data_IF_066983900703
#
_entry.id   IF_066983900703
#
_cell.length_a   1.000
_cell.length_b   1.000
_cell.length_c   1.000
_cell.angle_alpha   90.00
_cell.angle_beta   90.00
_cell.angle_gamma   90.00
#
_symmetry.space_group_name_H-M   'P 1'
#
loop_
_entity.id
_entity.type
_entity.pdbx_description
1 polymer ?
#
# COMPACT_ATOMS: atom_id res chain seq x y z
N UNK A 1 -25.71 -12.13 -33.69
CA UNK A 1 -25.72 -14.18 -33.24
C UNK A 1 -24.54 -14.67 -32.84
N UNK A 2 -24.64 -15.15 -31.99
CA UNK A 2 -23.35 -15.77 -31.43
C UNK A 2 -22.09 -15.25 -30.68
N UNK A 3 -21.98 -14.95 -30.21
CA UNK A 3 -21.11 -15.48 -28.95
C UNK A 3 -19.93 -16.63 -29.27
N UNK A 4 -18.61 -16.58 -28.65
CA UNK A 4 -17.98 -16.53 -27.02
C UNK A 4 -16.40 -15.62 -27.35
N UNK A 5 -15.91 -15.58 -26.40
CA UNK A 5 -15.52 -15.97 -24.54
C UNK A 5 -14.16 -14.51 -24.06
N UNK A 6 -14.75 -13.74 -22.78
CA UNK A 6 -14.08 -14.35 -21.50
C UNK A 6 -12.56 -13.85 -21.42
N UNK A 7 -12.13 -13.31 -20.44
CA UNK A 7 -12.31 -13.30 -19.21
C UNK A 7 -12.01 -11.95 -18.22
N UNK A 8 -11.61 -11.98 -17.04
CA UNK A 8 -11.40 -11.25 -15.66
C UNK A 8 -11.76 -9.76 -15.52
N UNK A 9 -13.31 -9.82 -14.85
CA UNK A 9 -13.10 -8.44 -13.73
C UNK A 9 -13.45 -9.47 -12.50
N UNK A 10 -12.56 -10.01 -11.36
CA UNK A 10 -13.67 -9.55 -9.93
C UNK A 10 -12.19 -10.09 -9.17
N UNK A 11 -12.11 -8.82 -8.28
CA UNK A 11 -11.31 -8.80 -6.95
C UNK A 11 -11.43 -7.80 -6.25
N UNK A 12 -12.11 -6.73 -6.49
CA UNK A 12 -11.97 -5.50 -5.85
C UNK A 12 -13.93 -5.28 -5.25
N UNK A 13 -14.28 -6.06 -5.46
CA UNK A 13 -15.80 -5.81 -5.07
C UNK A 13 -16.54 -6.43 -3.73
N UNK A 14 -15.62 -7.31 -3.09
CA UNK A 14 -15.76 -7.97 -2.37
C UNK A 14 -15.46 -7.78 -0.70
N UNK A 15 -15.05 -6.06 -1.00
CA UNK A 15 -14.22 -6.13 0.57
C UNK A 15 -15.14 -4.30 1.11
N UNK A 16 -16.06 -4.29 0.23
CA UNK A 16 -16.85 -3.51 0.66
C UNK A 16 -18.65 -3.37 1.08
N UNK A 17 -18.62 -5.15 0.90
CA UNK A 17 -19.80 -5.38 1.44
C UNK A 17 -19.84 -6.10 2.77
N UNK A 18 -18.89 -6.17 3.56
CA UNK A 18 -18.20 -7.15 4.75
C UNK A 18 -18.72 -5.74 5.92
N UNK A 19 -17.99 -4.61 5.70
CA UNK A 19 -17.93 -3.58 6.78
C UNK A 19 -19.12 -2.82 6.86
N UNK A 20 -20.36 -3.32 5.64
CA UNK A 20 -21.99 -2.36 6.16
C UNK A 20 -22.84 -3.70 7.01
N UNK A 21 -22.60 -4.72 7.36
CA UNK A 21 -22.90 -5.56 8.30
C UNK A 21 -22.60 -5.80 9.76
N UNK A 22 -21.41 -5.10 9.69
CA UNK A 22 -20.81 -5.15 11.52
C UNK A 22 -21.47 -4.46 12.33
N UNK A 23 -22.36 -3.13 11.54
CA UNK A 23 -22.78 -2.10 12.26
C UNK A 23 -24.21 -2.33 12.38
N UNK A 24 -24.68 -3.41 13.16
CA UNK A 24 -26.40 -3.52 13.20
C UNK A 24 -26.15 -4.46 14.35
N UNK A 25 -25.47 -4.77 14.86
CA UNK A 25 -25.78 -5.36 15.98
C UNK A 25 -24.73 -5.68 17.39
N UNK A 26 -25.17 -4.63 18.05
CA UNK A 26 -25.12 -4.32 19.75
C UNK A 26 -25.88 -4.17 20.27
N UNK A 27 -26.20 -5.50 21.23
CA UNK A 27 -27.24 -5.81 22.15
C UNK A 27 -28.52 -5.22 22.20
N UNK A 28 -29.04 -6.35 23.07
CA UNK A 28 -29.85 -6.93 23.92
C UNK A 28 -29.51 -7.72 24.78
N UNK A 29 -28.88 -7.58 26.30
CA UNK A 29 -28.59 -8.86 27.50
C UNK A 29 -29.96 -9.05 28.10
N UNK A 30 -30.52 -10.35 27.85
CA UNK A 30 -31.12 -11.38 28.90
C UNK A 30 -31.47 -12.78 28.82
N UNK A 31 -31.48 -13.29 30.05
CA UNK A 31 -31.51 -14.51 30.37
C UNK A 31 -30.89 -15.83 29.43
N UNK A 32 -29.69 -16.52 30.48
CA UNK A 32 -29.35 -17.55 30.02
C UNK A 32 -29.27 -18.37 31.76
N UNK A 33 -30.38 -19.25 32.34
CA UNK A 33 -29.81 -19.84 33.58
C UNK A 33 -29.69 -21.11 33.10
N UNK A 34 -28.81 -21.35 34.11
CA UNK A 34 -27.90 -22.62 34.69
C UNK A 34 -28.66 -23.99 34.04
N UNK A 35 -28.57 -25.02 33.57
CA UNK A 35 -28.82 -26.45 33.67
C UNK A 35 -27.18 -27.09 32.94
N UNK A 36 -26.20 -26.96 34.33
CA UNK A 36 -25.38 -28.23 33.70
C UNK A 36 -25.98 -29.91 34.30
N UNK A 37 -26.46 -30.43 33.55
CA UNK A 37 -26.94 -31.75 34.17
C UNK A 37 -25.68 -32.81 33.77
N UNK A 38 -25.14 -33.74 34.18
CA UNK A 38 -24.13 -34.76 34.02
C UNK A 38 -24.86 -36.27 32.97
N UNK A 39 -23.93 -35.74 32.01
CA UNK A 39 -23.49 -36.99 30.83
C UNK A 39 -22.86 -37.69 30.49
N UNK A 40 -22.48 -39.02 31.10
CA UNK A 40 -20.80 -39.63 31.23
C UNK A 40 -20.99 -40.54 29.78
N UNK A 41 -21.64 -40.05 28.66
CA UNK A 41 -21.68 -40.93 27.37
C UNK A 41 -20.33 -40.22 26.33
N UNK A 42 -19.58 -39.76 26.69
CA UNK A 42 -19.09 -39.24 25.33
C UNK A 42 -17.23 -39.51 26.00
N UNK A 43 -16.89 -40.89 26.45
CA UNK A 43 -15.47 -41.34 26.17
C UNK A 43 -14.82 -42.34 25.41
N UNK A 44 -15.76 -42.61 24.07
CA UNK A 44 -15.37 -43.39 23.08
C UNK A 44 -15.42 -42.37 21.91
N UNK A 45 -14.64 -41.36 21.14
CA UNK A 45 -14.01 -41.69 20.25
C UNK A 45 -12.72 -40.35 19.52
N UNK A 46 -11.90 -40.29 20.51
CA UNK A 46 -10.51 -40.14 20.24
C UNK A 46 -9.61 -41.01 20.03
N UNK A 47 -9.60 -42.17 19.63
CA UNK A 47 -8.75 -43.25 19.09
C UNK A 47 -9.20 -43.69 17.68
N UNK A 48 -9.30 -43.09 17.20
CA UNK A 48 -8.32 -43.88 15.45
C UNK A 48 -8.28 -41.87 14.33
N UNK A 49 -7.19 -41.49 14.25
CA UNK A 49 -6.66 -40.83 13.68
C UNK A 49 -5.28 -40.51 13.69
N UNK A 50 -4.87 -41.99 13.70
CA UNK A 50 -3.29 -42.36 13.26
C UNK A 50 -2.99 -41.94 11.69
N UNK A 51 -1.89 -41.20 11.38
CA UNK A 51 -0.94 -41.08 10.23
C UNK A 51 -0.88 -41.47 8.95
N UNK A 52 -1.21 -40.23 7.92
CA UNK A 52 -0.42 -40.36 6.51
C UNK A 52 0.84 -40.04 6.47
N UNK A 53 1.73 -40.92 5.82
CA UNK A 53 2.84 -40.42 5.61
C UNK A 53 2.88 -39.63 4.58
N UNK A 54 3.35 -38.55 4.51
CA UNK A 54 4.23 -37.63 3.43
C UNK A 54 5.30 -38.25 2.59
N UNK A 55 4.72 -38.05 1.36
CA UNK A 55 6.68 -38.66 0.61
C UNK A 55 7.25 -37.43 0.09
N UNK A 56 8.28 -38.02 0.42
CA UNK A 56 9.60 -37.03 0.31
C UNK A 56 10.03 -37.11 -1.50
N UNK A 57 9.79 -35.73 -2.04
CA UNK A 57 10.65 -35.78 -3.03
C UNK A 57 12.08 -35.25 -3.21
N UNK A 58 13.50 -35.63 -3.42
CA UNK A 58 14.21 -34.78 -3.18
C UNK A 58 14.84 -34.18 -4.51
N UNK A 59 14.50 -32.25 -4.33
CA UNK A 59 15.84 -31.56 -4.83
C UNK A 59 15.08 -30.03 -4.98
N UNK A 60 15.52 -29.73 -3.28
CA UNK A 60 15.65 -28.35 -3.04
C UNK A 60 15.97 -27.73 -2.30
N UNK A 61 17.35 -27.98 -1.95
CA UNK A 61 18.51 -27.64 -1.09
C UNK A 61 18.61 -26.01 -1.59
N UNK A 62 17.62 -25.16 -1.02
CA UNK A 62 19.01 -23.89 -0.87
C UNK A 62 17.77 -23.27 0.82
N UNK A 63 19.26 -23.05 1.79
CA UNK A 63 18.64 -22.61 3.01
C UNK A 63 17.63 -21.52 3.00
N UNK A 64 16.33 -22.20 3.94
CA UNK A 64 15.24 -21.57 4.16
C UNK A 64 16.27 -21.27 5.96
N UNK A 65 17.05 -19.98 5.94
CA UNK A 65 16.92 -19.56 7.56
C UNK A 65 16.47 -18.33 7.90
N UNK A 66 15.00 -18.74 8.19
CA UNK A 66 14.14 -17.82 8.91
C UNK A 66 12.79 -18.53 9.57
N UNK A 67 12.40 -17.89 10.43
CA UNK A 67 11.04 -18.29 11.11
C UNK A 67 9.99 -18.66 10.09
N UNK A 68 9.26 -19.95 10.19
CA UNK A 68 7.98 -20.13 8.78
C UNK A 68 6.92 -18.58 9.09
N UNK A 69 7.18 -17.61 8.27
CA UNK A 69 6.20 -16.91 7.91
C UNK A 69 7.00 -15.71 7.68
N UNK A 70 7.95 -15.26 7.91
CA UNK A 70 8.89 -13.79 7.96
C UNK A 70 9.55 -13.79 6.80
N UNK A 71 9.14 -12.76 5.82
CA UNK A 71 9.58 -12.11 4.19
C UNK A 71 11.83 -12.36 4.61
N UNK A 72 12.06 -12.73 3.85
CA UNK A 72 13.53 -12.54 3.68
C UNK A 72 14.02 -10.94 3.88
N UNK A 73 14.99 -10.76 4.17
CA UNK A 73 15.62 -9.37 4.40
C UNK A 73 15.90 -8.38 3.10
N UNK A 74 16.48 -9.17 1.93
CA UNK A 74 16.24 -8.69 0.43
C UNK A 74 14.76 -8.06 0.07
N UNK A 75 13.98 -9.11 0.23
CA UNK A 75 12.54 -8.81 0.15
C UNK A 75 11.94 -7.45 1.17
N UNK A 76 12.17 -7.67 2.30
CA UNK A 76 11.93 -6.53 3.34
C UNK A 76 12.24 -5.20 3.00
N UNK A 77 13.68 -5.47 2.60
CA UNK A 77 13.91 -3.90 1.64
C UNK A 77 13.53 -3.57 0.74
N UNK A 78 13.18 -4.37 -0.34
CA UNK A 78 12.32 -4.04 -1.23
C UNK A 78 11.53 -3.58 -1.06
N UNK A 79 10.21 -4.18 -0.54
CA UNK A 79 9.16 -3.77 -0.49
C UNK A 79 8.98 -2.46 0.31
N UNK A 80 9.78 -2.21 1.34
CA UNK A 80 9.40 -0.97 2.22
C UNK A 80 10.07 0.25 1.38
N UNK A 81 11.16 0.16 0.40
CA UNK A 81 11.70 1.10 -0.88
C UNK A 81 10.42 1.23 -1.05
N UNK A 82 9.84 0.24 -2.12
CA UNK A 82 8.42 0.14 -2.93
C UNK A 82 7.52 1.14 -2.68
N UNK A 83 6.97 1.02 -0.97
CA UNK A 83 6.12 1.64 -0.33
C UNK A 83 6.31 3.16 -0.37
N UNK A 84 7.48 3.18 0.23
CA UNK A 84 7.77 4.43 0.09
C UNK A 84 8.08 5.91 -1.61
N UNK A 85 8.44 4.57 -2.18
CA UNK A 85 8.06 5.52 -3.97
C UNK A 85 6.78 5.97 -3.76
N UNK A 86 5.76 5.19 -3.75
CA UNK A 86 4.44 4.89 -4.12
C UNK A 86 3.70 5.94 -3.17
N UNK A 87 4.08 5.43 -2.03
CA UNK A 87 2.88 6.52 -0.87
C UNK A 87 3.65 7.36 -0.24
N UNK A 88 4.88 7.67 -0.57
CA UNK A 88 5.18 9.17 -0.24
C UNK A 88 6.16 10.04 -1.40
N UNK A 89 6.89 9.27 -2.12
CA UNK A 89 7.48 10.67 -3.47
C UNK A 89 6.50 10.54 -4.61
N UNK A 90 6.15 9.33 -4.83
CA UNK A 90 4.81 9.63 -6.28
C UNK A 90 4.14 10.93 -5.72
N UNK A 91 3.28 10.65 -4.41
CA UNK A 91 2.17 12.15 -4.09
C UNK A 91 2.66 12.99 -4.20
N UNK A 92 4.16 13.36 -3.49
CA UNK A 92 4.81 14.76 -3.04
C UNK A 92 5.14 15.15 -4.80
N UNK A 93 5.47 14.45 -5.46
CA UNK A 93 5.93 14.46 -6.91
C UNK A 93 4.90 15.05 -7.83
N UNK A 94 3.66 14.33 -7.57
CA UNK A 94 1.82 14.95 -8.01
C UNK A 94 2.19 16.18 -7.72
N UNK A 95 1.87 16.59 -6.49
CA UNK A 95 1.98 17.78 -6.42
C UNK A 95 3.02 18.80 -6.27
N UNK A 96 3.72 18.57 -7.05
CA UNK A 96 5.02 19.52 -6.98
C UNK A 96 5.25 19.75 -8.76
N UNK A 97 4.77 18.34 -9.62
CA UNK A 97 5.07 18.71 -11.24
C UNK A 97 3.77 19.69 -11.70
N UNK A 98 2.17 19.13 -11.17
CA UNK A 98 1.44 19.85 -11.29
C UNK A 98 1.12 21.08 -11.76
N UNK A 99 1.35 22.46 -10.89
CA UNK A 99 1.76 23.83 -11.11
C UNK A 99 2.33 24.07 -12.38
N UNK A 100 4.05 23.43 -11.82
CA UNK A 100 4.87 23.80 -13.08
C UNK A 100 4.42 23.47 -14.67
N UNK A 101 4.01 22.34 -14.82
CA UNK A 101 3.56 21.82 -16.03
C UNK A 101 2.31 22.68 -16.65
N UNK A 102 1.29 23.23 -15.39
CA UNK A 102 0.15 23.92 -15.96
C UNK A 102 0.72 25.58 -16.21
N UNK A 103 1.74 25.48 -15.40
CA UNK A 103 2.07 26.83 -16.42
C UNK A 103 3.01 26.98 -17.15
N UNK A 104 3.58 26.25 -17.81
CA UNK A 104 4.28 25.83 -19.11
C UNK A 104 3.48 25.84 -19.79
N UNK A 105 2.38 24.92 -19.68
CA UNK A 105 1.16 25.31 -20.82
C UNK A 105 0.75 26.55 -21.30
N UNK A 106 0.29 26.88 -19.88
CA UNK A 106 0.20 28.29 -20.04
C UNK A 106 0.87 29.28 -20.92
N UNK A 107 2.12 29.30 -20.72
CA UNK A 107 2.84 30.03 -21.37
C UNK A 107 3.21 29.86 -22.90
N UNK A 108 3.02 28.21 -23.48
CA UNK A 108 3.31 27.72 -24.69
C UNK A 108 1.74 27.98 -25.37
N UNK A 109 0.69 28.53 -24.81
CA UNK A 109 -0.72 28.46 -25.32
C UNK A 109 -0.38 30.41 -26.16
N UNK A 110 0.98 30.93 -24.70
CA UNK A 110 0.53 32.38 -25.44
C UNK A 110 1.39 32.49 -26.57
N UNK A 111 2.74 31.96 -26.15
CA UNK A 111 3.63 32.11 -27.37
C UNK A 111 3.88 31.48 -28.65
N UNK A 112 3.71 30.01 -28.17
CA UNK A 112 3.42 29.16 -29.65
C UNK A 112 2.15 28.77 -30.30
N UNK A 113 0.97 29.12 -29.76
CA UNK A 113 -0.23 28.72 -30.01
C UNK A 113 -0.37 27.35 -29.65
N UNK A 114 0.06 26.68 -28.81
CA UNK A 114 0.18 25.00 -29.05
C UNK A 114 -1.34 24.37 -28.78
N UNK A 115 -2.35 25.03 -28.51
CA UNK A 115 -4.22 24.85 -28.51
C UNK A 115 -4.49 24.55 -29.77
N UNK A 116 -3.75 25.22 -30.58
CA UNK A 116 -4.24 24.90 -32.46
C UNK A 116 -3.35 24.61 -33.16
N UNK A 117 -2.57 23.91 -32.93
CA UNK A 117 -1.17 23.82 -33.77
C UNK A 117 -1.88 22.47 -34.81
N UNK A 118 -1.13 22.86 -35.83
CA UNK A 118 -1.62 21.68 -36.86
C UNK A 118 -0.10 21.05 -37.92
N UNK A 119 -0.10 20.02 -38.30
CA UNK A 119 1.29 19.43 -38.90
C UNK A 119 2.25 20.32 -39.44
N UNK A 120 1.86 21.61 -39.83
CA UNK A 120 2.81 22.61 -40.66
C UNK A 120 3.63 23.06 -39.75
N UNK A 121 2.81 23.68 -38.48
CA UNK A 121 3.25 24.82 -37.35
C UNK A 121 3.32 24.01 -35.97
N UNK A 122 3.22 22.64 -35.83
CA UNK A 122 3.76 21.95 -34.43
C UNK A 122 4.86 21.96 -33.87
N UNK A 123 5.02 22.19 -32.57
CA UNK A 123 6.20 22.42 -32.13
C UNK A 123 7.02 21.54 -31.61
N UNK A 124 8.36 21.02 -32.58
CA UNK A 124 8.92 20.09 -33.38
C UNK A 124 9.89 19.83 -31.53
N UNK A 125 10.36 20.24 -31.38
CA UNK A 125 11.28 20.04 -29.96
C UNK A 125 10.71 21.26 -28.92
N UNK A 126 11.30 21.38 -27.84
CA UNK A 126 11.35 22.29 -26.70
C UNK A 126 12.66 22.51 -26.00
N UNK A 127 13.23 23.41 -26.03
CA UNK A 127 14.71 24.06 -25.75
C UNK A 127 15.01 22.89 -24.45
N UNK A 128 16.23 22.97 -24.31
CA UNK A 128 16.83 22.49 -22.97
C UNK A 128 16.31 21.34 -22.66
N UNK A 129 15.46 20.07 -23.47
CA UNK A 129 14.92 19.00 -23.30
C UNK A 129 15.99 17.93 -23.48
N UNK A 130 16.32 16.76 -22.81
CA UNK A 130 17.01 15.60 -23.47
C UNK A 130 16.27 15.18 -25.03
N UNK A 131 15.34 15.32 -24.86
CA UNK A 131 14.67 14.24 -26.26
C UNK A 131 14.42 15.79 -27.84
N UNK A 132 15.12 15.03 -28.58
CA UNK A 132 15.18 15.41 -29.96
C UNK A 132 13.92 16.10 -30.80
N UNK A 133 12.52 15.50 -30.47
CA UNK A 133 11.33 15.33 -30.58
C UNK A 133 10.19 15.20 -29.53
N UNK A 134 9.39 15.98 -29.73
CA UNK A 134 8.24 15.86 -28.89
C UNK A 134 7.07 14.73 -29.31
N UNK A 135 6.63 13.73 -28.59
CA UNK A 135 5.89 12.85 -28.81
C UNK A 135 4.59 13.09 -28.69
N UNK A 136 4.03 13.71 -29.90
CA UNK A 136 2.71 13.98 -30.49
C UNK A 136 2.30 12.60 -30.90
N UNK A 137 2.73 11.51 -30.50
CA UNK A 137 2.00 10.02 -30.82
C UNK A 137 1.44 9.60 -29.49
N UNK A 138 1.49 10.30 -28.16
CA UNK A 138 1.10 9.79 -26.82
C UNK A 138 -0.59 10.57 -26.82
N UNK A 139 -0.46 11.85 -27.73
CA UNK A 139 -2.18 12.30 -27.26
C UNK A 139 -3.19 12.19 -28.14
N UNK A 140 -4.28 12.61 -28.34
CA UNK A 140 -5.14 12.92 -29.20
C UNK A 140 -5.57 11.21 -29.99
N UNK A 141 -5.25 10.55 -29.22
CA UNK A 141 -5.50 9.09 -29.98
C UNK A 141 -4.86 8.78 -31.22
N UNK A 142 -3.19 9.62 -31.73
CA UNK A 142 -2.99 9.86 -32.47
C UNK A 142 -2.09 8.34 -32.74
N UNK A 143 -1.91 7.39 -32.02
CA UNK A 143 -1.17 5.92 -31.86
C UNK A 143 -2.47 5.03 -32.76
N UNK A 144 -3.77 5.30 -32.75
CA UNK A 144 -4.51 4.50 -33.55
C UNK A 144 -4.30 5.04 -35.12
N UNK A 145 -3.72 6.21 -35.53
CA UNK A 145 -3.64 6.76 -36.89
C UNK A 145 -3.03 5.35 -37.78
N UNK A 146 -4.06 5.08 -39.00
CA UNK A 146 -3.27 3.66 -39.06
C UNK A 146 -2.07 4.25 -40.04
N UNK A 147 -1.22 3.48 -39.46
CA UNK A 147 0.33 3.68 -40.49
C UNK A 147 0.07 3.60 -42.28
N UNK A 148 1.30 4.28 -42.63
CA UNK A 148 1.06 4.28 -43.76
C UNK A 148 2.48 3.20 -44.86
N UNK A 149 2.23 2.17 -45.26
CA UNK A 149 3.44 1.48 -46.56
C UNK A 149 3.98 2.44 -47.11
N UNK A 150 5.76 2.84 -46.95
CA UNK A 150 6.42 3.55 -47.45
C UNK A 150 7.76 2.77 -47.84
N UNK A 151 8.04 2.29 -49.26
CA UNK A 151 8.86 1.56 -49.18
C UNK A 151 9.16 -0.33 -48.68
N UNK A 152 7.81 -0.51 -48.70
CA UNK A 152 7.71 -1.87 -47.84
C UNK A 152 8.01 -1.47 -46.60
N UNK A 153 7.74 -0.60 -45.61
CA UNK A 153 7.51 -0.27 -44.56
C UNK A 153 6.67 0.31 -43.88
N UNK A 154 5.86 -0.16 -42.74
CA UNK A 154 4.83 0.23 -42.21
C UNK A 154 5.23 1.68 -41.47
N UNK A 155 5.12 2.89 -41.76
CA UNK A 155 5.39 3.80 -40.78
C UNK A 155 4.28 4.47 -40.34
N UNK A 156 4.91 5.63 -39.27
CA UNK A 156 3.56 6.43 -38.34
C UNK A 156 2.81 7.73 -39.98
N UNK A 157 1.69 8.02 -40.03
CA UNK A 157 1.03 8.96 -40.92
C UNK A 157 1.19 10.40 -40.22
N UNK A 158 2.26 10.75 -39.92
CA UNK A 158 2.19 11.92 -39.14
C UNK A 158 1.74 12.96 -39.51
N UNK A 159 1.31 13.08 -40.50
CA UNK A 159 0.04 14.24 -41.77
C UNK A 159 -1.07 14.10 -40.69
N UNK A 160 -1.51 13.17 -40.50
CA UNK A 160 -2.72 12.73 -39.81
C UNK A 160 -2.98 12.91 -38.36
N UNK A 161 -1.48 13.34 -37.85
CA UNK A 161 -1.94 13.52 -36.62
C UNK A 161 -2.68 14.69 -35.88
N UNK A 162 -3.48 14.81 -34.58
CA UNK A 162 -3.99 15.83 -34.51
C UNK A 162 -3.04 16.41 -33.11
N UNK A 163 -2.54 17.34 -34.14
CA UNK A 163 -1.23 18.41 -33.00
C UNK A 163 -1.81 19.17 -32.12
N UNK A 164 -3.32 19.20 -31.63
CA UNK A 164 -3.74 20.45 -30.51
C UNK A 164 -3.55 19.81 -29.12
N UNK A 165 -2.64 20.49 -28.48
CA UNK A 165 -2.51 20.18 -27.02
C UNK A 165 -3.15 20.92 -26.30
N UNK A 166 -4.41 20.52 -25.78
CA UNK A 166 -5.80 21.23 -24.93
C UNK A 166 -5.50 21.40 -23.78
N UNK A 167 -4.11 20.75 -23.41
CA UNK A 167 -4.37 20.71 -21.66
C UNK A 167 -2.68 20.42 -21.04
N UNK A 168 -2.32 21.10 -19.81
CA UNK A 168 -1.15 20.57 -19.35
C UNK A 168 -1.12 19.45 -19.35
N UNK A 169 -2.12 18.37 -19.26
CA UNK A 169 -1.97 16.91 -19.33
C UNK A 169 -1.16 16.67 -20.47
N UNK A 170 -2.06 16.81 -21.37
CA UNK A 170 -1.17 16.71 -22.86
C UNK A 170 -0.11 16.87 -23.30
N UNK A 171 0.25 17.77 -23.04
CA UNK A 171 1.67 18.31 -22.92
C UNK A 171 2.52 17.98 -22.23
N UNK A 172 2.66 17.27 -20.99
CA UNK A 172 3.77 16.31 -20.27
C UNK A 172 3.58 15.12 -20.77
N UNK A 173 2.42 14.97 -21.16
CA UNK A 173 2.56 13.56 -22.47
C UNK A 173 3.66 13.57 -23.69
N UNK A 174 3.72 14.58 -24.17
CA UNK A 174 5.25 14.94 -24.87
C UNK A 174 6.11 14.45 -24.56
N UNK A 175 6.63 14.66 -23.36
CA UNK A 175 7.73 15.17 -22.93
C UNK A 175 8.41 13.15 -22.46
N UNK A 176 7.24 12.07 -22.45
CA UNK A 176 7.75 11.22 -22.23
C UNK A 176 7.41 9.68 -23.29
N UNK A 177 7.78 8.54 -22.63
CA UNK A 177 8.09 7.59 -23.76
C UNK A 177 6.39 7.11 -24.03
N UNK A 178 6.05 6.86 -25.28
CA UNK A 178 4.91 5.86 -25.13
C UNK A 178 4.05 5.16 -24.17
N UNK A 179 4.91 4.51 -23.32
CA UNK A 179 4.69 3.22 -22.38
C UNK A 179 4.48 4.12 -21.04
N UNK A 180 4.84 5.33 -20.81
CA UNK A 180 4.61 6.07 -20.14
C UNK A 180 3.13 7.20 -19.57
N UNK A 181 2.63 7.31 -21.06
CA UNK A 181 2.23 8.50 -21.21
C UNK A 181 0.38 7.91 -21.23
N UNK A 182 -0.13 6.81 -20.27
CA UNK A 182 -1.03 6.14 -20.23
C UNK A 182 -2.08 6.94 -18.86
N UNK A 183 -1.56 8.18 -18.73
CA UNK A 183 -2.71 8.69 -17.46
C UNK A 183 -3.63 9.68 -17.99
N UNK A 184 -4.48 10.04 -17.24
CA UNK A 184 -5.93 10.85 -17.55
C UNK A 184 -5.63 11.86 -16.95
N UNK A 185 -4.81 12.12 -15.87
CA UNK A 185 -4.52 13.47 -14.76
C UNK A 185 -3.57 13.26 -14.14
N UNK A 186 -2.47 14.45 -13.74
CA UNK A 186 -1.56 14.41 -12.67
C UNK A 186 -2.17 13.94 -11.35
N UNK A 187 -2.57 12.63 -11.56
CA UNK A 187 -2.92 12.26 -10.59
C UNK A 187 -2.78 10.64 -10.14
N UNK A 188 -3.83 10.16 -9.32
CA UNK A 188 -3.65 9.14 -9.01
C UNK A 188 -3.10 7.70 -9.96
N UNK A 189 -4.00 7.98 -11.87
CA UNK A 189 -3.51 7.50 -12.38
C UNK A 189 -1.90 7.84 -13.77
N UNK A 190 -1.31 8.98 -12.74
CA UNK A 190 -0.17 9.39 -13.32
C UNK A 190 0.95 8.49 -12.12
N UNK A 191 1.65 7.28 -12.62
CA UNK A 191 2.43 6.92 -11.88
C UNK A 191 3.96 7.66 -11.94
N UNK A 192 4.84 6.59 -11.04
CA UNK A 192 6.59 7.37 -10.65
C UNK A 192 7.28 7.32 -12.06
N UNK A 193 6.90 6.95 -13.01
CA UNK A 193 7.84 6.39 -13.79
C UNK A 193 7.60 7.94 -15.15
N UNK A 194 6.45 8.26 -15.22
CA UNK A 194 5.63 9.49 -15.24
C UNK A 194 6.18 10.46 -15.03
N UNK A 195 5.64 10.85 -13.71
CA UNK A 195 6.40 11.58 -13.06
C UNK A 195 7.73 11.83 -12.87
N UNK A 196 8.73 10.83 -12.77
CA UNK A 196 9.97 11.09 -12.67
C UNK A 196 10.51 11.63 -14.31
N UNK A 197 9.63 11.15 -15.75
CA UNK A 197 10.35 11.50 -16.82
C UNK A 197 10.05 12.88 -17.22
N UNK A 198 8.78 13.49 -16.73
CA UNK A 198 8.20 14.46 -16.39
C UNK A 198 9.28 15.63 -15.99
N UNK A 199 9.77 15.63 -14.97
CA UNK A 199 11.00 16.18 -14.27
C UNK A 199 12.62 15.79 -15.33
N UNK A 200 12.72 15.05 -15.99
CA UNK A 200 14.17 14.80 -16.07
C UNK A 200 14.03 15.56 -17.54
N UNK A 201 12.91 15.48 -18.35
CA UNK A 201 12.72 15.92 -19.62
C UNK A 201 12.63 17.36 -19.96
N UNK A 202 11.69 17.95 -18.89
CA UNK A 202 11.01 19.07 -19.18
C UNK A 202 12.04 19.68 -18.07
N UNK A 203 12.65 21.19 -19.39
CA UNK A 203 13.40 22.27 -18.60
C UNK A 203 13.25 23.34 -17.59
N UNK A 204 11.30 23.28 -17.13
CA UNK A 204 11.37 24.18 -16.40
C UNK A 204 11.65 23.86 -14.94
N UNK A 205 11.82 22.20 -14.41
CA UNK A 205 12.43 21.90 -13.42
C UNK A 205 13.88 22.80 -13.44
N UNK A 206 14.19 22.21 -12.30
CA UNK A 206 15.53 23.12 -11.32
C UNK A 206 16.49 21.69 -11.24
N UNK A 207 17.45 22.37 -12.22
CA UNK A 207 18.82 21.26 -12.95
C UNK A 207 18.94 20.26 -11.53
N UNK A 208 19.02 20.60 -10.90
CA UNK A 208 19.22 19.86 -9.24
C UNK A 208 18.53 18.56 -9.39
N UNK A 209 17.33 19.23 -9.21
CA UNK A 209 15.64 18.15 -8.90
C UNK A 209 15.48 17.28 -10.02
N UNK A 210 16.02 17.64 -11.45
CA UNK A 210 16.58 16.88 -12.57
C UNK A 210 17.57 15.53 -12.29
N UNK A 211 18.25 16.28 -11.96
CA UNK A 211 19.60 14.75 -11.31
C UNK A 211 19.13 14.11 -10.13
N UNK A 212 18.55 14.51 -9.70
CA UNK A 212 17.93 13.76 -8.45
C UNK A 212 16.88 12.86 -8.79
N UNK A 213 15.79 13.28 -9.91
CA UNK A 213 14.62 12.57 -10.71
C UNK A 213 15.68 10.98 -11.07
N UNK A 214 16.88 11.43 -11.95
CA UNK A 214 17.32 10.86 -12.79
C UNK A 214 17.87 10.09 -12.02
N UNK A 215 18.52 10.09 -11.07
CA UNK A 215 18.85 8.81 -10.08
C UNK A 215 18.20 7.70 -9.07
N UNK A 216 16.81 8.75 -8.53
CA UNK A 216 15.81 7.55 -8.08
C UNK A 216 15.34 7.17 -9.32
N UNK A 217 15.00 7.46 -10.59
CA UNK A 217 14.93 6.41 -11.61
C UNK A 217 15.92 5.63 -12.07
N UNK A 218 17.13 5.71 -12.37
CA UNK A 218 18.19 5.01 -12.30
C UNK A 218 18.52 3.39 -11.36
N UNK A 219 18.86 4.43 -9.86
CA UNK A 219 19.09 3.77 -9.23
C UNK A 219 18.34 3.11 -7.64
N UNK A 220 16.99 3.47 -8.21
CA UNK A 220 15.56 2.69 -7.24
C UNK A 220 14.65 1.93 -8.61
N UNK A 221 14.38 3.31 -9.07
CA UNK A 221 12.78 2.78 -9.40
C UNK A 221 12.54 1.55 -10.55
N UNK A 222 13.87 1.44 -11.32
CA UNK A 222 14.22 0.68 -12.37
C UNK A 222 14.97 -0.84 -11.85
N UNK A 223 16.03 -0.69 -10.34
CA UNK A 223 15.81 -2.06 -10.29
C UNK A 223 14.75 -2.29 -9.48
N UNK A 224 13.61 -1.53 -8.70
CA UNK A 224 12.81 -2.12 -8.20
C UNK A 224 11.62 -2.90 -9.12
N UNK A 225 11.15 -2.09 -10.44
CA UNK A 225 10.23 -2.41 -11.10
C UNK A 225 10.85 -4.02 -11.68
N UNK A 226 12.12 -4.53 -11.64
CA UNK A 226 13.05 -4.87 -12.53
C UNK A 226 13.61 -5.90 -11.34
N UNK A 227 12.66 -6.55 -10.21
CA UNK A 227 13.31 -7.15 -9.00
C UNK A 227 14.37 -8.40 -9.48
N UNK A 228 15.82 -8.21 -8.90
CA UNK A 228 16.61 -8.85 -8.20
C UNK A 228 16.85 -8.56 -6.70
N UNK A 229 16.02 -9.62 -5.98
CA UNK A 229 16.06 -9.66 -4.65
C UNK A 229 17.57 -10.01 -4.07
N UNK A 230 18.86 -10.22 -4.37
CA UNK A 230 20.23 -10.07 -4.05
C UNK A 230 20.59 -8.77 -4.30
N UNK A 231 20.30 -7.49 -5.10
CA UNK A 231 20.65 -6.25 -5.61
C UNK A 231 20.41 -5.80 -3.99
N UNK A 232 19.30 -6.35 -3.45
CA UNK A 232 18.40 -5.16 -2.41
C UNK A 232 19.17 -5.35 -0.72
N UNK A 233 20.44 -5.30 -0.66
CA UNK A 233 21.73 -4.97 0.34
C UNK A 233 20.91 -3.78 1.26
N UNK A 234 21.70 -3.95 2.36
CA UNK A 234 21.61 -3.01 3.50
C UNK A 234 21.89 -1.61 2.60
N UNK A 235 23.70 -1.74 1.78
CA UNK A 235 23.91 -0.81 1.63
C UNK A 235 22.74 -0.23 0.47
N UNK A 236 22.71 -0.72 -0.70
CA UNK A 236 21.26 -0.53 -1.70
C UNK A 236 20.06 0.27 -0.86
N UNK A 237 19.53 -0.40 0.23
CA UNK A 237 18.68 0.22 1.16
C UNK A 237 18.97 1.43 1.42
N UNK A 238 19.98 1.79 2.86
CA UNK A 238 20.34 2.87 2.57
C UNK A 238 21.11 4.24 1.69
N UNK A 239 21.68 3.89 0.76
CA UNK A 239 21.86 4.82 -0.26
C UNK A 239 20.08 4.84 -1.06
N UNK A 240 19.19 4.56 -1.15
CA UNK A 240 18.20 4.87 -1.64
C UNK A 240 17.06 5.75 -0.40
N UNK A 241 17.43 5.68 0.42
CA UNK A 241 16.79 6.37 1.50
C UNK A 241 17.46 7.77 1.40
N UNK A 242 18.70 7.65 1.00
CA UNK A 242 19.73 9.18 0.81
C UNK A 242 19.42 9.68 -0.22
N UNK A 243 18.79 8.96 -1.48
CA UNK A 243 18.32 9.91 -2.57
C UNK A 243 17.23 10.09 -2.50
N UNK A 244 16.20 9.35 -2.03
CA UNK A 244 14.72 10.14 -1.79
C UNK A 244 15.02 11.53 -0.92
N UNK A 245 15.79 11.81 -0.14
CA UNK A 245 15.62 12.47 1.65
C UNK A 245 16.23 13.84 0.22
N UNK A 246 17.33 13.43 -0.67
CA UNK A 246 18.07 14.50 -1.23
C UNK A 246 16.98 15.05 -2.23
N UNK A 247 16.17 14.27 -3.07
CA UNK A 247 15.54 15.20 -3.82
C UNK A 247 14.31 15.67 -3.39
N UNK A 248 13.92 15.33 -1.84
CA UNK A 248 13.02 15.84 -1.28
C UNK A 248 13.31 17.09 -0.74
N UNK A 249 14.66 17.22 -0.09
CA UNK A 249 15.41 18.93 0.23
C UNK A 249 15.15 19.86 -1.31
N UNK A 250 15.65 18.94 -2.48
CA UNK A 250 15.92 19.79 -3.59
C UNK A 250 14.93 20.83 -3.95
N UNK A 251 13.60 19.72 -4.31
CA UNK A 251 12.29 20.31 -3.97
C UNK A 251 11.95 21.71 -3.28
N UNK A 252 12.97 22.24 -2.48
CA UNK A 252 12.64 23.65 -1.70
C UNK A 252 10.89 23.71 -1.44
N UNK A 253 10.60 22.52 -0.43
CA UNK A 253 8.96 22.67 -0.18
C UNK A 253 9.07 23.57 1.23
N UNK A 254 8.11 24.20 1.56
CA UNK A 254 8.01 24.88 2.92
C UNK A 254 8.46 24.00 3.83
N UNK A 255 9.20 24.58 5.12
CA UNK A 255 9.72 24.07 6.30
C UNK A 255 8.73 23.02 7.35
N UNK A 256 7.47 23.06 6.73
CA UNK A 256 6.08 22.23 7.41
C UNK A 256 6.25 20.84 6.44
N UNK A 257 5.98 21.35 5.37
CA UNK A 257 5.73 19.86 4.66
C UNK A 257 7.16 19.47 4.55
N UNK A 258 8.21 19.94 4.18
CA UNK A 258 9.38 19.17 4.54
C UNK A 258 9.75 18.09 5.44
N UNK A 259 9.72 18.77 6.56
CA UNK A 259 9.86 18.19 7.72
C UNK A 259 8.70 17.18 8.00
N UNK A 260 7.24 17.08 7.77
CA UNK A 260 6.90 16.15 7.84
C UNK A 260 7.00 14.73 6.91
N UNK A 261 7.47 15.06 5.51
CA UNK A 261 7.78 13.94 4.17
C UNK A 261 8.94 13.58 4.68
N UNK A 262 9.95 14.17 5.32
CA UNK A 262 11.26 13.62 6.08
C UNK A 262 11.39 13.15 6.89
N UNK A 263 10.50 12.93 7.99
CA UNK A 263 10.01 12.33 9.15
C UNK A 263 9.47 10.86 8.79
N UNK A 264 8.83 10.97 7.64
CA UNK A 264 7.92 10.09 7.14
C UNK A 264 8.78 8.89 6.65
N UNK A 265 9.46 9.30 5.75
CA UNK A 265 10.60 8.86 4.93
C UNK A 265 11.80 8.21 6.10
N UNK A 266 12.06 8.85 7.65
CA UNK A 266 13.03 8.51 8.56
C UNK A 266 12.47 7.46 9.04
N UNK A 267 11.03 7.49 9.15
CA UNK A 267 10.17 6.34 10.68
C UNK A 267 10.07 5.04 9.23
N UNK A 268 10.19 5.04 7.69
CA UNK A 268 10.23 4.05 7.24
C UNK A 268 11.27 3.19 7.26
N UNK A 269 12.61 4.19 6.58
CA UNK A 269 14.08 3.86 6.84
C UNK A 269 14.46 3.22 8.02
N UNK A 270 13.46 3.62 9.51
CA UNK A 270 14.24 2.95 10.63
C UNK A 270 13.52 1.71 10.89
N UNK A 271 12.23 1.81 10.54
CA UNK A 271 11.10 0.79 11.26
C UNK A 271 10.35 -0.09 10.33
N UNK A 272 10.91 0.44 8.70
CA UNK A 272 10.49 -0.53 7.77
C UNK A 272 10.12 -1.72 7.55
N UNK A 273 11.45 -2.46 8.36
CA UNK A 273 11.34 -4.14 8.27
C UNK A 273 10.60 -4.48 9.13
N UNK A 274 10.54 -3.96 10.53
CA UNK A 274 9.87 -4.28 11.62
C UNK A 274 8.52 -4.06 11.40
N UNK A 275 7.72 -3.36 10.52
CA UNK A 275 6.56 -2.96 9.84
C UNK A 275 5.93 -4.71 8.85
N UNK A 276 7.32 -4.85 8.40
CA UNK A 276 7.25 -5.95 7.36
C UNK A 276 7.42 -7.23 8.20
N UNK A 277 7.81 -7.48 9.53
CA UNK A 277 8.25 -8.60 9.90
C UNK A 277 6.61 -9.28 10.82
N UNK A 278 6.12 -10.32 10.73
CA UNK A 278 5.39 -11.38 10.82
C UNK A 278 5.25 -10.62 12.64
N UNK A 279 6.60 -10.81 12.93
CA UNK A 279 6.80 -11.24 14.49
C UNK A 279 6.39 -9.70 15.14
N UNK A 280 6.70 -8.50 14.90
CA UNK A 280 6.13 -7.34 15.64
C UNK A 280 4.67 -7.35 15.76
N UNK A 281 3.26 -7.74 14.65
CA UNK A 281 2.59 -7.86 14.88
C UNK A 281 1.68 -8.82 15.89
N UNK A 282 2.60 -9.91 15.92
CA UNK A 282 2.29 -10.86 16.66
C UNK A 282 2.61 -10.71 17.86
N UNK A 283 3.96 -10.21 18.21
CA UNK A 283 4.20 -9.67 19.50
C UNK A 283 3.37 -9.25 20.22
N UNK A 284 3.00 -7.78 19.99
CA UNK A 284 1.58 -6.68 19.88
C UNK A 284 0.39 -7.49 20.42
N UNK A 285 -0.02 -8.09 19.96
CA UNK A 285 -1.48 -9.05 19.70
C UNK A 285 -1.15 -9.97 21.00
N UNK A 286 -0.16 -10.53 21.39
CA UNK A 286 0.63 -11.37 21.98
C UNK A 286 0.39 -10.76 23.36
N UNK A 287 0.73 -9.35 23.55
CA UNK A 287 0.82 -8.62 24.76
C UNK A 287 -0.36 -8.44 25.16
N UNK A 288 -1.07 -7.96 23.90
CA UNK A 288 -2.42 -7.25 24.51
C UNK A 288 -3.37 -8.44 24.85
N UNK A 289 -3.17 -9.60 24.49
CA UNK A 289 -3.42 -10.75 24.96
C UNK A 289 -3.50 -11.12 26.08
N UNK A 290 -2.32 -11.35 26.49
CA UNK A 290 -1.70 -11.15 28.09
C UNK A 290 -2.06 -10.18 28.84
N UNK A 291 -2.14 -9.22 28.15
CA UNK A 291 -2.68 -7.79 29.64
C UNK A 291 -4.22 -7.79 29.82
N UNK A 292 -4.86 -8.42 28.72
CA UNK A 292 -6.56 -8.45 29.11
C UNK A 292 -6.81 -9.63 29.69
N UNK A 293 -5.87 -11.14 29.63
CA UNK A 293 -6.17 -12.03 29.88
C UNK A 293 -5.97 -11.98 31.49
N UNK A 294 -4.77 -11.17 31.60
CA UNK A 294 -4.35 -10.48 33.47
C UNK A 294 -5.25 -9.81 34.04
N UNK A 295 -5.72 -8.92 33.44
CA UNK A 295 -7.39 -7.91 33.89
C UNK A 295 -8.24 -9.18 34.34
N UNK A 296 -8.53 -10.14 33.35
CA UNK A 296 -9.95 -10.94 33.27
C UNK A 296 -9.85 -11.61 34.51
N UNK A 297 -8.63 -12.45 34.93
CA UNK A 297 -8.26 -13.16 35.88
C UNK A 297 -8.03 -12.44 37.55
N UNK A 298 -7.88 -11.12 37.35
CA UNK A 298 -7.88 -9.96 38.82
C UNK A 298 -9.61 -9.62 39.41
N UNK A 299 -10.31 -9.75 38.03
CA UNK A 299 -11.53 -9.20 37.99
C UNK A 299 -12.33 -10.59 38.36
N UNK A 300 -12.09 -11.98 37.60
CA UNK A 300 -12.59 -13.12 38.07
C UNK A 300 -12.09 -13.48 39.98
N UNK A 301 -10.62 -13.26 40.44
CA UNK A 301 -10.32 -13.47 41.41
C UNK A 301 -11.22 -12.82 42.49
N UNK A 302 -11.75 -11.48 42.35
CA UNK A 302 -11.92 -10.16 43.38
C UNK A 302 -13.91 -11.12 43.27
N UNK A 303 -14.56 -10.97 41.97
CA UNK A 303 -15.42 -11.94 42.08
C UNK A 303 -15.89 -13.22 43.48
N UNK A 304 -15.13 -14.28 43.01
CA UNK A 304 -15.09 -15.33 43.86
C UNK A 304 -14.88 -14.69 45.35
N UNK A 305 -13.84 -14.19 45.85
CA UNK A 305 -13.56 -13.69 47.18
C UNK A 305 -15.47 -13.10 47.81
N UNK A 306 -15.86 -12.37 46.69
CA UNK A 306 -16.73 -11.38 47.34
C UNK A 306 -18.21 -12.54 47.27
N UNK A 307 -18.33 -13.32 46.44
CA UNK A 307 -18.93 -14.66 47.09
C UNK A 307 -18.42 -15.59 47.58
N UNK A 308 -17.48 -15.59 48.41
CA UNK A 308 -17.55 -16.30 49.33
C UNK A 308 -17.68 -15.56 50.74
N UNK A 309 -17.26 -14.24 50.29
CA UNK A 309 -17.33 -13.76 51.89
C UNK A 309 -19.05 -13.76 51.74
N UNK A 310 -19.93 -13.85 50.89
CA UNK A 310 -21.27 -13.43 51.08
C UNK A 310 -22.15 -14.82 51.50
N UNK A 311 -21.69 -16.21 50.71
CA UNK A 311 -21.78 -16.97 51.53
C UNK A 311 -21.93 -17.13 52.85
N UNK A 312 -20.11 -17.00 53.10
CA UNK A 312 -19.70 -17.04 54.85
C UNK A 312 -20.97 -16.33 55.48
N UNK A 313 -21.17 -14.67 55.16
CA UNK A 313 -22.26 -14.30 55.84
C UNK A 313 -23.51 -15.32 55.70
N UNK A 314 -23.90 -15.94 54.97
CA UNK A 314 -25.74 -15.86 54.46
C UNK A 314 -25.55 -17.05 55.45
N UNK A 315 -24.77 -18.09 55.49
CA UNK A 315 -24.16 -19.31 56.66
C UNK A 315 -24.33 -18.36 58.14
N UNK A 316 -23.72 -17.62 58.59
CA UNK A 316 -23.77 -17.45 59.75
C UNK A 316 -24.99 -16.67 60.40
N UNK A 317 -25.81 -16.16 59.41
CA UNK A 317 -27.23 -15.85 60.00
C UNK A 317 -28.18 -16.78 59.64
N UNK A 318 -27.84 -17.98 58.82
CA UNK A 318 -28.69 -19.05 59.07
C UNK A 318 -28.24 -20.05 60.51
N UNK A 319 -27.14 -20.12 61.10
CA UNK A 319 -26.97 -20.64 62.08
C UNK A 319 -27.04 -19.72 62.82
N UNK A 320 -27.32 -18.79 63.24
CA UNK A 320 -27.87 -17.91 64.03
C UNK A 320 -29.28 -17.85 64.17
N UNK A 321 -30.14 -17.94 63.04
CA UNK A 321 -31.54 -18.15 63.08
C UNK A 321 -31.72 -19.82 63.62
N UNK A 322 -30.86 -20.53 63.29
CA UNK A 322 -31.22 -22.16 64.23
C UNK A 322 -31.09 -22.03 65.28
N UNK A 323 -29.99 -21.40 65.64
CA UNK A 323 -29.92 -21.54 67.31
C UNK A 323 -31.22 -20.81 68.43
N UNK A 324 -31.96 -19.76 67.54
CA UNK A 324 -32.66 -18.97 68.39
C UNK A 324 -34.11 -19.41 68.38
N UNK A 325 -33.71 -20.66 67.21
CA UNK A 325 -35.50 -20.75 66.96
C UNK A 325 -35.66 -22.20 67.87
N UNK A 326 -33.90 -22.84 68.18
CA UNK A 326 -34.06 -24.09 69.17
C UNK A 326 -34.34 -23.50 70.64
N UNK A 327 -34.04 -22.23 71.04
CA UNK A 327 -34.04 -21.64 72.02
C UNK A 327 -35.73 -21.37 72.30
N UNK A 328 -36.47 -21.22 70.85
CA UNK A 328 -37.87 -21.04 71.02
C UNK A 328 -38.82 -22.32 71.95
N UNK A 329 -38.21 -23.21 70.91
CA UNK A 329 -38.81 -24.66 70.97
C UNK A 329 -38.63 -25.29 72.59
N UNK A 330 -37.53 -25.22 73.16
CA UNK A 330 -37.11 -25.73 74.00
C UNK A 330 -37.44 -25.22 75.27
N UNK A 331 -38.54 -24.18 75.33
CA UNK A 331 -38.93 -23.04 76.70
C UNK A 331 -40.97 -23.94 75.99
#
# INVERSE_FOLDING_TARGET
MWVTGGGERDAFTNVLSIERRRKSRELEPDTILLSYHKDPKMKHKVSELETIPLREDPKMTHRMSGPPGDLDEGKKRWLTVGICLNSIISPLLRKYVDPIVSNLYSSLVASDSIHTQGYHRYLKNYPGTNRHFLNYESINNNRSVPKKEINSKWINDYQKYDYKVTSHVDLSKLFLQPSMAHYSAIDVSCDLSALLGMVININSFQTVVQSDAEKIRSDIRNPWVHCDFTEWTATKYTESFQLMVQLVKDLKLNNREENMILGELNTWATNGQNFLSGTLLGLEIVNDIHQQTHILREYVLTLCTEADSQVLKVQQELNDLENCLQEIIGN
#
